data_IF_998386941058
#
_entry.id   IF_998386941058
#
_cell.length_a   1.000
_cell.length_b   1.000
_cell.length_c   1.000
_cell.angle_alpha   90.00
_cell.angle_beta   90.00
_cell.angle_gamma   90.00
#
_symmetry.space_group_name_H-M   'P 1'
#
loop_
_entity.id
_entity.type
_entity.pdbx_description
1 polymer ?
#
# COMPACT_ATOMS: atom_id res chain seq x y z
N UNK A 1 -20.47 -5.07 -8.04
CA UNK A 1 -19.35 -4.44 -8.20
C UNK A 1 -18.41 -5.40 -7.98
N UNK A 2 -17.32 -4.48 -8.80
CA UNK A 2 -15.94 -5.44 -8.56
C UNK A 2 -14.72 -4.79 -7.86
N UNK A 3 -15.04 -5.47 -6.87
CA UNK A 3 -13.78 -4.83 -5.62
C UNK A 3 -12.64 -4.70 -6.11
N UNK A 4 -12.17 -3.42 -5.24
CA UNK A 4 -10.74 -3.13 -5.92
C UNK A 4 -9.94 -2.97 -4.61
N UNK A 5 -8.22 -3.12 -5.01
CA UNK A 5 -7.54 -2.79 -4.03
C UNK A 5 -7.35 -1.58 -4.36
N UNK A 6 -7.20 -0.45 -3.58
CA UNK A 6 -6.48 1.20 -3.92
C UNK A 6 -5.03 0.76 -2.53
N UNK A 7 -3.98 1.25 -3.36
CA UNK A 7 -3.07 1.48 -2.94
C UNK A 7 -1.87 2.76 -3.02
N UNK A 8 -1.90 3.61 -1.76
CA UNK A 8 -1.04 4.66 -2.09
C UNK A 8 0.35 4.44 -1.39
N UNK A 9 1.31 5.03 -2.15
CA UNK A 9 2.86 5.33 -1.54
C UNK A 9 2.91 6.63 -1.08
N UNK A 10 3.02 6.77 0.06
CA UNK A 10 4.03 7.48 0.79
C UNK A 10 5.41 7.97 1.31
N UNK A 11 5.81 9.26 1.14
CA UNK A 11 7.46 9.01 1.61
C UNK A 11 7.30 10.29 2.81
N UNK A 12 8.21 10.15 3.73
CA UNK A 12 8.68 11.06 4.72
C UNK A 12 9.41 11.90 4.07
N UNK A 13 9.34 13.32 4.27
CA UNK A 13 10.29 14.32 3.49
C UNK A 13 10.27 15.88 4.32
N UNK A 14 10.80 16.50 4.94
CA UNK A 14 10.98 18.15 5.56
C UNK A 14 9.70 18.20 6.56
N UNK A 15 9.71 16.88 7.14
CA UNK A 15 8.93 16.53 8.50
C UNK A 15 7.53 15.99 8.47
N UNK A 16 7.30 15.53 7.41
CA UNK A 16 6.00 15.18 7.01
C UNK A 16 5.82 14.22 6.18
N UNK A 17 4.52 13.21 5.86
CA UNK A 17 4.64 12.26 4.89
C UNK A 17 3.78 12.99 3.61
N UNK A 18 4.13 12.79 2.40
CA UNK A 18 3.56 13.09 1.27
C UNK A 18 3.58 12.21 0.85
N UNK A 19 1.97 12.09 0.09
CA UNK A 19 1.71 11.03 -1.18
C UNK A 19 2.71 11.50 -2.06
N UNK A 20 3.06 10.19 -3.22
CA UNK A 20 3.75 9.97 -4.24
C UNK A 20 3.12 9.50 -4.87
N UNK A 21 2.18 8.98 -4.99
CA UNK A 21 1.63 7.43 -6.02
C UNK A 21 0.49 6.99 -5.50
N UNK A 22 -0.60 7.06 -6.29
CA UNK A 22 -2.00 6.24 -6.47
C UNK A 22 -1.84 4.86 -7.60
N UNK A 23 -2.37 3.89 -7.32
CA UNK A 23 -2.78 2.60 -8.27
C UNK A 23 -3.93 2.26 -7.47
N UNK A 24 -4.73 1.31 -8.04
CA UNK A 24 -5.15 0.18 -8.42
C UNK A 24 -5.28 -1.28 -8.96
N UNK A 25 -5.92 -2.33 -7.61
CA UNK A 25 -5.59 -3.56 -8.29
C UNK A 25 -6.70 -3.94 -7.96
N UNK A 26 -7.28 -5.14 -9.41
CA UNK A 26 -8.60 -5.72 -9.54
C UNK A 26 -8.57 -7.22 -8.84
N UNK A 27 -7.03 -7.43 -8.55
CA UNK A 27 -7.23 -8.69 -8.23
C UNK A 27 -7.09 -9.05 -6.39
N UNK A 28 -8.21 -8.35 -6.18
CA UNK A 28 -8.33 -8.46 -4.49
C UNK A 28 -8.38 -9.77 -3.57
N UNK A 29 -8.60 -10.85 -4.01
CA UNK A 29 -8.75 -12.08 -3.44
C UNK A 29 -7.24 -12.36 -3.33
N UNK A 30 -6.36 -12.78 -4.38
CA UNK A 30 -5.14 -12.95 -4.42
C UNK A 30 -4.29 -12.08 -3.56
N UNK A 31 -4.70 -11.11 -3.88
CA UNK A 31 -4.02 -9.85 -2.87
C UNK A 31 -3.86 -9.83 -1.74
N UNK A 32 -5.11 -10.09 -1.26
CA UNK A 32 -5.38 -10.15 0.02
C UNK A 32 -4.93 -11.51 0.96
N UNK A 33 -4.92 -12.47 -0.29
CA UNK A 33 -4.37 -14.23 0.00
C UNK A 33 -2.49 -13.69 0.82
N UNK A 34 -2.21 -13.34 0.00
CA UNK A 34 -0.74 -12.59 -0.34
C UNK A 34 -0.25 -12.14 1.53
N UNK A 35 -0.99 -11.20 1.65
CA UNK A 35 -1.12 -10.31 2.90
C UNK A 35 -1.31 -11.19 4.10
N UNK A 36 -2.26 -11.91 3.93
CA UNK A 36 -2.91 -13.32 5.08
C UNK A 36 -0.97 -14.10 4.90
N UNK A 37 -1.04 -14.75 4.29
CA UNK A 37 0.20 -15.69 4.35
C UNK A 37 1.22 -15.08 4.01
N UNK A 38 1.98 -13.80 4.46
CA UNK A 38 2.85 -12.99 5.08
C UNK A 38 2.65 -12.42 6.50
N UNK A 39 1.89 -13.04 7.43
CA UNK A 39 1.13 -12.10 8.33
C UNK A 39 1.04 -10.63 8.70
N UNK A 40 0.43 -10.12 7.48
CA UNK A 40 0.81 -8.59 7.14
C UNK A 40 -0.90 -7.62 7.22
N UNK A 41 -2.08 -8.63 6.97
CA UNK A 41 -2.92 -8.38 7.06
C UNK A 41 -3.85 -7.59 8.09
N UNK A 42 -4.69 -6.61 8.08
CA UNK A 42 -5.68 -5.79 8.70
C UNK A 42 -5.00 -4.83 9.89
N UNK A 43 -3.92 -4.27 9.65
CA UNK A 43 -2.52 -3.51 10.60
C UNK A 43 -3.96 -2.04 10.40
N UNK A 44 -4.62 -1.61 10.34
CA UNK A 44 -5.52 -0.25 9.94
C UNK A 44 -4.32 0.55 9.23
N UNK A 45 -4.89 1.67 9.23
CA UNK A 45 -4.11 2.58 8.64
C UNK A 45 -3.05 3.14 9.87
N UNK A 46 -1.87 3.57 9.51
CA UNK A 46 -0.57 4.76 10.21
C UNK A 46 -1.36 5.66 10.97
N UNK A 47 -1.05 5.92 11.81
CA UNK A 47 -1.80 7.29 12.86
C UNK A 47 -1.40 8.55 11.98
N UNK A 48 -0.01 8.65 11.20
CA UNK A 48 0.06 9.94 10.43
C UNK A 48 0.24 10.00 9.09
N UNK A 49 -0.63 9.99 8.73
CA UNK A 49 -0.94 9.91 7.13
C UNK A 49 -0.89 11.42 6.41
N UNK A 50 -0.42 11.28 4.90
CA UNK A 50 -0.25 12.55 4.57
C UNK A 50 -1.42 13.69 4.65
N UNK A 51 -1.34 14.43 4.30
CA UNK A 51 -2.64 15.46 4.81
C UNK A 51 -3.73 15.15 3.10
N UNK A 52 -3.00 14.98 2.19
CA UNK A 52 -3.66 14.84 0.57
C UNK A 52 -4.25 13.41 0.91
N UNK A 53 -3.53 11.78 1.53
CA UNK A 53 -4.65 10.60 1.55
C UNK A 53 -5.38 10.79 2.65
N UNK A 54 -5.22 11.40 3.78
CA UNK A 54 -6.28 11.79 4.94
C UNK A 54 -7.41 12.50 4.29
N UNK A 55 -7.14 13.36 3.09
CA UNK A 55 -8.35 13.98 2.83
C UNK A 55 -8.96 13.10 1.95
N UNK A 56 -8.13 12.46 0.85
CA UNK A 56 -8.89 11.37 0.14
C UNK A 56 -9.60 10.14 1.48
N UNK A 57 -9.09 10.00 1.91
CA UNK A 57 -10.13 8.98 3.03
C UNK A 57 -10.89 9.48 3.61
N UNK A 58 -11.14 10.65 3.76
CA UNK A 58 -12.17 11.18 4.52
C UNK A 58 -13.49 11.74 3.66
N UNK A 59 -13.01 11.59 2.38
CA UNK A 59 -14.30 11.91 1.20
C UNK A 59 -14.64 10.62 0.57
N UNK A 60 -14.17 9.41 0.63
CA UNK A 60 -14.27 8.44 0.07
C UNK A 60 -15.74 7.72 0.67
N UNK A 61 -16.76 7.90 -0.65
CA UNK A 61 -18.01 7.59 -0.16
C UNK A 61 -18.51 5.78 0.20
N UNK A 62 -17.61 5.31 -0.64
CA UNK A 62 -17.61 4.01 -0.36
C UNK A 62 -17.07 3.51 0.78
N UNK A 63 -17.20 1.59 1.15
CA UNK A 63 -16.84 1.17 2.79
C UNK A 63 -15.43 0.72 2.48
N UNK A 64 -14.68 1.43 3.39
CA UNK A 64 -13.09 1.26 3.64
C UNK A 64 -13.07 -0.06 4.02
N UNK A 65 -12.52 -1.27 3.47
CA UNK A 65 -12.25 -2.68 4.51
C UNK A 65 -10.42 -2.80 4.16
N UNK A 66 -10.54 -3.17 5.06
CA UNK A 66 -9.21 -3.90 5.56
C UNK A 66 -7.89 -3.45 5.10
N UNK A 67 -8.10 -2.36 5.98
CA UNK A 67 -6.77 -1.52 5.88
C UNK A 67 -5.39 -1.99 6.35
N UNK A 68 -4.56 -2.06 5.63
CA UNK A 68 -3.13 -2.01 6.66
C UNK A 68 -1.81 -1.18 5.44
N UNK A 69 -0.79 -1.40 6.08
CA UNK A 69 0.96 -0.38 5.25
C UNK A 69 1.66 -1.22 5.54
N UNK A 70 2.68 -1.18 4.69
CA UNK A 70 4.00 -2.02 4.21
C UNK A 70 4.63 -1.09 3.92
N UNK A 71 5.89 -1.51 4.94
CA UNK A 71 7.53 -1.20 4.55
C UNK A 71 7.54 -1.37 3.41
N UNK A 72 8.72 -1.19 2.79
CA UNK A 72 9.40 -1.38 1.75
C UNK A 72 9.94 -2.66 2.00
N UNK A 73 10.57 -2.59 3.33
CA UNK A 73 11.21 -3.96 3.78
C UNK A 73 10.45 -5.25 3.80
N UNK A 74 9.15 -4.84 3.59
CA UNK A 74 7.50 -6.19 3.76
C UNK A 74 7.67 -6.53 2.49
N UNK A 75 7.34 -5.46 1.66
CA UNK A 75 7.46 -5.66 0.12
C UNK A 75 8.40 -6.71 -0.59
N UNK A 76 9.38 -6.61 -0.13
CA UNK A 76 10.44 -7.29 -0.17
C UNK A 76 10.21 -8.94 0.08
N UNK A 77 9.12 -8.96 1.24
CA UNK A 77 9.09 -10.40 1.60
C UNK A 77 7.99 -11.51 0.95
N UNK A 78 7.11 -10.04 0.44
CA UNK A 78 5.87 -10.24 -0.27
C UNK A 78 6.18 -10.90 -1.32
N UNK A 79 7.35 -10.61 -2.14
CA UNK A 79 7.58 -11.35 -3.32
C UNK A 79 7.67 -12.63 -3.10
N UNK A 80 8.19 -13.10 -1.95
CA UNK A 80 8.04 -14.53 -1.57
C UNK A 80 6.68 -15.33 -2.04
N UNK A 81 5.77 -14.64 -1.51
CA UNK A 81 4.36 -14.98 -1.56
C UNK A 81 3.51 -14.77 -3.06
N UNK A 82 4.47 -13.79 -3.67
CA UNK A 82 3.37 -13.32 -4.88
C UNK A 82 3.25 -14.25 -6.09
N UNK A 83 1.60 -14.19 -6.10
CA UNK A 83 1.30 -15.14 -7.44
C UNK A 83 1.82 -14.87 -8.91
N UNK A 84 2.14 -15.07 -9.77
CA UNK A 84 2.84 -14.87 -10.90
C UNK A 84 2.42 -13.36 -11.68
N UNK A 85 0.74 -13.56 -11.46
CA UNK A 85 0.06 -12.47 -11.51
C UNK A 85 0.03 -10.95 -10.94
N UNK A 86 0.74 -10.99 -9.63
CA UNK A 86 1.18 -10.43 -8.63
C UNK A 86 2.28 -9.61 -8.70
N UNK A 87 3.55 -10.73 -9.46
CA UNK A 87 4.85 -10.31 -9.12
C UNK A 87 5.39 -9.43 -9.43
N UNK A 88 4.60 -8.76 -10.72
CA UNK A 88 5.19 -7.40 -11.39
C UNK A 88 4.84 -6.18 -10.66
N UNK A 89 3.70 -6.29 -10.27
CA UNK A 89 3.06 -5.63 -9.57
C UNK A 89 3.96 -5.08 -8.19
N UNK A 90 3.93 -5.94 -7.45
CA UNK A 90 4.66 -6.10 -6.26
C UNK A 90 6.45 -5.74 -6.68
N UNK A 91 7.00 -6.27 -7.35
CA UNK A 91 8.20 -5.40 -7.62
C UNK A 91 8.26 -4.19 -8.00
N UNK A 92 7.18 -3.89 -9.03
CA UNK A 92 7.38 -1.91 -9.39
C UNK A 92 6.94 -1.32 -7.55
N UNK A 93 6.07 -2.02 -6.76
CA UNK A 93 6.06 -1.11 -5.83
C UNK A 93 7.28 -0.98 -4.58
N UNK A 94 7.54 -2.42 -4.67
CA UNK A 94 9.08 -2.37 -3.38
C UNK A 94 10.18 -1.40 -4.59
N UNK A 95 10.69 -1.19 -5.68
CA UNK A 95 11.17 -0.73 -6.36
C UNK A 95 11.16 0.84 -6.36
N UNK A 96 9.68 1.37 -6.49
CA UNK A 96 9.61 2.28 -5.98
C UNK A 96 9.70 3.03 -4.49
N UNK A 97 9.68 2.31 -3.60
CA UNK A 97 9.52 2.60 -2.42
C UNK A 97 10.96 2.31 -2.16
N UNK A 98 11.61 1.65 -2.40
CA UNK A 98 13.10 1.66 -2.55
C UNK A 98 13.63 2.68 -2.86
N UNK A 99 13.42 3.40 -4.14
CA UNK A 99 14.00 4.45 -4.23
C UNK A 99 14.18 6.08 -3.71
N UNK A 100 12.75 5.69 -2.89
CA UNK A 100 12.57 7.05 -1.91
C UNK A 100 13.53 6.77 -0.65
N UNK A 101 13.52 5.64 -0.28
CA UNK A 101 14.93 5.28 0.90
C UNK A 101 16.21 5.22 0.71
N UNK A 102 16.10 4.87 -0.45
CA UNK A 102 17.94 5.22 -1.13
C UNK A 102 18.34 6.40 -1.34
N UNK A 103 17.19 7.64 -1.28
CA UNK A 103 16.80 9.39 -1.40
C UNK A 103 17.53 9.60 0.20
N UNK A 104 17.13 8.91 1.15
CA UNK A 104 16.81 8.95 2.32
C UNK A 104 15.58 9.53 2.71
N UNK A 105 14.74 8.83 2.37
CA UNK A 105 13.19 9.24 2.33
C UNK A 105 12.67 7.92 2.96
N UNK A 106 11.94 7.62 4.01
CA UNK A 106 11.37 6.75 4.76
C UNK A 106 10.43 6.57 3.59
N UNK A 107 9.85 5.37 3.15
CA UNK A 107 8.63 5.10 2.52
C UNK A 107 7.84 3.76 2.49
N UNK A 108 6.58 3.76 2.46
CA UNK A 108 5.73 2.85 3.44
C UNK A 108 4.56 2.81 2.01
N UNK A 109 4.11 1.73 1.93
CA UNK A 109 2.19 1.66 1.43
C UNK A 109 1.29 1.67 2.43
N UNK A 110 0.19 2.08 1.94
CA UNK A 110 -1.07 2.24 2.42
C UNK A 110 -2.07 1.38 1.91
N UNK A 111 -2.31 -0.02 1.56
CA UNK A 111 -3.39 -0.46 1.27
C UNK A 111 -4.80 -0.59 1.94
N UNK A 112 -5.98 -0.55 1.05
CA UNK A 112 -7.14 -0.75 1.79
C UNK A 112 -8.23 -1.38 0.25
N UNK A 113 -8.89 -2.02 0.72
CA UNK A 113 -10.01 -2.72 -0.09
C UNK A 113 -11.22 -1.42 0.24
N UNK A 114 -12.15 -1.27 -1.47
CA UNK A 114 -13.37 -0.71 -1.25
C UNK A 114 -14.51 -1.52 -1.35
N UNK A 115 -15.29 -1.33 -0.84
CA UNK A 115 -16.93 -2.23 -0.97
C UNK A 115 -17.87 -1.60 -1.59
#
# INVERSE_FOLDING_TARGET
MSALVFVACESYGEGAWRLEAHFHLAAVRDFLTVLASAGISGRGHPPDLSVTLEAELLFEEEVIAVPTYLAASELGRLLGHAPPELAAQFRAWHALTRAFEGMGRPARLIVWQIE
#
